data_IF_444003021436
#
_entry.id   IF_444003021436
#
_cell.length_a   1.000
_cell.length_b   1.000
_cell.length_c   1.000
_cell.angle_alpha   90.00
_cell.angle_beta   90.00
_cell.angle_gamma   90.00
#
_symmetry.space_group_name_H-M   'P 1'
#
loop_
_entity.id
_entity.type
_entity.pdbx_description
1 polymer ?
#
# COMPACT_ATOMS: atom_id res chain seq x y z
N UNK A 1 -29.16 20.17 -19.69
CA UNK A 1 -28.29 21.00 -19.28
C UNK A 1 -27.97 19.76 -18.02
N UNK A 2 -27.29 18.61 -18.33
CA UNK A 2 -26.74 17.68 -17.63
C UNK A 2 -25.56 16.57 -17.43
N UNK A 3 -25.16 16.42 -18.66
CA UNK A 3 -23.92 15.73 -19.08
C UNK A 3 -22.58 16.09 -18.29
N UNK A 4 -22.60 17.65 -17.95
CA UNK A 4 -21.06 17.77 -17.49
C UNK A 4 -21.13 17.35 -15.77
N UNK A 5 -22.14 17.36 -15.41
CA UNK A 5 -22.55 16.89 -13.46
C UNK A 5 -22.42 15.62 -13.52
N UNK A 6 -22.81 15.27 -14.95
CA UNK A 6 -23.23 13.69 -14.69
C UNK A 6 -21.90 13.11 -14.84
N UNK A 7 -21.00 12.93 -15.91
CA UNK A 7 -19.38 13.12 -16.18
C UNK A 7 -18.75 13.43 -14.52
N UNK A 8 -19.03 14.61 -14.16
CA UNK A 8 -18.06 14.78 -12.75
C UNK A 8 -18.07 13.48 -11.51
N UNK A 9 -19.47 13.45 -11.42
CA UNK A 9 -19.87 12.51 -10.34
C UNK A 9 -19.67 11.11 -10.50
N UNK A 10 -19.39 10.67 -12.12
CA UNK A 10 -18.21 9.40 -12.19
C UNK A 10 -17.15 9.49 -11.71
N UNK A 11 -16.61 10.10 -12.51
CA UNK A 11 -14.83 10.60 -12.23
C UNK A 11 -14.77 10.91 -10.58
N UNK A 12 -15.47 11.72 -9.81
CA UNK A 12 -15.14 11.27 -8.69
C UNK A 12 -15.65 9.29 -7.84
N UNK A 13 -16.52 8.98 -8.28
CA UNK A 13 -16.80 7.69 -7.33
C UNK A 13 -15.25 6.96 -8.19
N UNK A 14 -15.03 7.12 -9.66
CA UNK A 14 -13.52 6.10 -9.91
C UNK A 14 -12.63 6.60 -8.84
N UNK A 15 -11.77 7.85 -9.25
CA UNK A 15 -11.15 8.10 -8.21
C UNK A 15 -10.90 7.85 -6.63
N UNK A 16 -12.25 7.90 -6.08
CA UNK A 16 -12.74 7.10 -4.68
C UNK A 16 -12.83 5.44 -4.72
N UNK A 17 -12.82 4.79 -5.55
CA UNK A 17 -12.81 3.35 -5.79
C UNK A 17 -10.95 2.95 -6.23
N UNK A 18 -10.20 4.18 -6.81
CA UNK A 18 -8.93 4.13 -6.68
C UNK A 18 -8.02 4.13 -5.83
N UNK A 19 -8.31 5.08 -4.61
CA UNK A 19 -7.72 5.43 -3.57
C UNK A 19 -8.49 4.51 -2.87
N UNK A 20 -9.45 3.86 -2.71
CA UNK A 20 -9.74 2.56 -1.58
C UNK A 20 -8.90 1.36 -2.31
N UNK A 21 -8.71 1.08 -3.16
CA UNK A 21 -7.89 -0.20 -3.85
C UNK A 21 -6.51 0.00 -3.66
N UNK A 22 -6.30 1.13 -3.50
CA UNK A 22 -4.73 1.40 -3.28
C UNK A 22 -4.21 1.38 -2.11
N UNK A 23 -5.46 1.45 -1.11
CA UNK A 23 -5.12 1.73 0.58
C UNK A 23 -5.04 -0.02 0.77
N UNK A 24 -6.39 -0.53 0.35
CA UNK A 24 -6.24 -1.72 0.48
C UNK A 24 -4.78 -2.62 0.15
N UNK A 25 -4.36 -2.22 -1.21
CA UNK A 25 -3.27 -2.83 -1.41
C UNK A 25 -2.08 -2.99 -0.60
N UNK A 26 -1.85 -2.03 -0.60
CA UNK A 26 -0.71 -1.04 1.00
C UNK A 26 -1.14 -2.03 2.10
N UNK A 27 -2.58 -2.01 2.38
CA UNK A 27 -2.73 -2.88 4.00
C UNK A 27 -2.34 -4.45 3.83
N UNK A 28 -2.67 -4.78 2.54
CA UNK A 28 -2.37 -6.27 2.47
C UNK A 28 -0.69 -6.15 2.19
N UNK A 29 -0.12 -5.37 2.02
CA UNK A 29 1.27 -5.73 2.05
C UNK A 29 2.19 -5.36 3.00
N UNK A 30 1.59 -4.18 3.81
CA UNK A 30 2.23 -4.22 5.36
C UNK A 30 2.13 -5.32 5.76
N UNK A 31 0.54 -6.16 5.61
CA UNK A 31 0.22 -7.04 7.17
C UNK A 31 0.99 -8.19 6.59
N UNK A 32 1.29 -8.59 5.66
CA UNK A 32 1.84 -9.43 5.16
C UNK A 32 3.82 -9.30 5.77
N UNK A 33 4.50 -8.28 5.54
CA UNK A 33 5.66 -8.10 5.56
C UNK A 33 5.67 -7.56 7.51
N UNK A 34 4.63 -7.65 8.03
CA UNK A 34 4.44 -7.17 9.71
C UNK A 34 4.77 -9.29 10.07
N UNK A 35 3.46 -9.71 9.27
CA UNK A 35 4.18 -11.04 9.77
C UNK A 35 5.20 -11.86 9.41
N UNK A 36 6.01 -11.88 8.45
CA UNK A 36 7.34 -12.03 8.32
C UNK A 36 8.17 -11.78 9.06
N UNK A 37 8.36 -10.72 9.69
CA UNK A 37 8.99 -10.35 10.94
C UNK A 37 8.70 -11.19 11.94
N UNK A 38 7.24 -11.01 12.61
CA UNK A 38 6.87 -11.48 13.73
C UNK A 38 7.50 -13.42 13.42
N UNK A 39 6.80 -13.45 12.63
CA UNK A 39 7.78 -15.01 12.52
C UNK A 39 9.00 -15.11 12.50
N UNK A 40 10.11 -14.22 12.26
CA UNK A 40 11.43 -14.00 12.23
C UNK A 40 11.85 -14.04 13.66
N UNK A 41 11.11 -13.15 13.97
CA UNK A 41 11.45 -12.60 15.72
C UNK A 41 11.56 -14.18 16.31
N UNK A 42 10.00 -14.67 16.23
CA UNK A 42 9.48 -16.09 16.93
C UNK A 42 10.97 -16.73 16.60
N UNK A 43 11.42 -17.20 15.57
CA UNK A 43 12.37 -18.01 15.51
C UNK A 43 13.35 -17.59 15.93
N UNK A 44 14.05 -16.39 15.82
CA UNK A 44 15.47 -15.60 16.27
C UNK A 44 15.74 -16.29 18.06
N UNK A 45 14.08 -15.63 18.78
CA UNK A 45 14.09 -15.92 20.04
C UNK A 45 14.57 -17.54 20.49
N UNK A 46 13.79 -18.41 19.84
CA UNK A 46 13.86 -19.57 19.94
C UNK A 46 14.97 -20.26 19.80
N UNK A 47 16.14 -19.76 19.19
CA UNK A 47 17.36 -20.29 19.36
C UNK A 47 18.70 -19.91 19.53
N UNK A 48 19.34 -20.41 20.24
CA UNK A 48 20.69 -19.87 20.47
C UNK A 48 21.75 -20.15 19.49
N UNK A 49 21.58 -20.81 18.56
CA UNK A 49 22.74 -20.79 17.21
C UNK A 49 22.86 -19.15 16.81
N UNK A 50 23.37 -18.60 17.02
CA UNK A 50 24.16 -17.30 15.81
C UNK A 50 24.03 -17.28 15.06
N UNK A 51 24.15 -18.12 14.06
CA UNK A 51 23.53 -18.12 12.59
C UNK A 51 22.49 -18.05 12.05
N UNK A 52 21.88 -19.00 12.99
CA UNK A 52 20.25 -18.73 12.55
C UNK A 52 19.78 -17.40 13.06
N UNK A 53 20.29 -16.77 14.11
CA UNK A 53 19.48 -15.77 14.51
C UNK A 53 19.82 -14.45 13.58
N UNK A 54 21.20 -14.51 12.78
CA UNK A 54 21.42 -13.89 11.77
C UNK A 54 20.79 -13.86 10.63
N UNK A 55 20.62 -15.36 10.36
CA UNK A 55 19.42 -15.83 9.37
C UNK A 55 18.14 -15.32 9.47
N UNK A 56 17.49 -14.78 10.46
CA UNK A 56 16.24 -14.23 10.73
C UNK A 56 16.37 -12.90 10.43
N UNK A 57 17.22 -12.73 11.21
CA UNK A 57 17.42 -11.16 10.33
C UNK A 57 17.84 -10.66 9.03
N UNK A 58 18.42 -11.32 8.44
CA UNK A 58 18.17 -11.08 6.97
C UNK A 58 16.84 -11.58 6.40
N UNK A 59 16.08 -12.78 6.37
CA UNK A 59 14.97 -12.93 6.37
C UNK A 59 14.19 -11.60 6.39
N UNK A 60 13.93 -11.35 7.46
CA UNK A 60 12.83 -9.97 7.63
C UNK A 60 13.69 -8.74 6.64
N UNK A 61 14.72 -8.76 6.67
CA UNK A 61 15.34 -7.41 5.79
C UNK A 61 15.13 -7.61 4.11
N UNK A 62 14.84 -8.93 4.03
CA UNK A 62 14.78 -9.56 2.51
C UNK A 62 13.14 -9.26 2.06
N UNK A 63 12.26 -9.48 3.36
CA UNK A 63 10.51 -9.27 3.49
C UNK A 63 9.94 -7.97 3.15
N UNK A 64 11.13 -6.76 4.02
CA UNK A 64 11.10 -5.52 3.74
C UNK A 64 11.34 -4.86 2.07
N UNK A 65 12.85 -5.03 1.93
CA UNK A 65 13.52 -4.51 1.13
C UNK A 65 12.63 -4.89 -0.12
N UNK A 66 12.82 -6.22 -0.26
CA UNK A 66 12.66 -6.91 -1.83
C UNK A 66 10.94 -7.37 -1.91
N UNK A 67 10.04 -7.38 -0.83
CA UNK A 67 8.67 -8.08 -1.13
C UNK A 67 7.77 -6.43 -0.78
N UNK A 68 8.01 -6.07 0.39
CA UNK A 68 7.22 -4.56 1.02
C UNK A 68 6.72 -3.45 -0.50
N UNK A 69 8.74 -2.88 -0.38
CA UNK A 69 8.75 -2.12 -0.68
C UNK A 69 8.30 -1.78 -2.30
N UNK A 70 8.32 -2.78 -2.80
CA UNK A 70 7.63 -2.66 -4.50
C UNK A 70 6.31 -2.99 -4.63
N UNK A 71 5.75 -4.19 -3.71
CA UNK A 71 4.34 -4.26 -3.35
C UNK A 71 3.54 -3.28 -2.35
N UNK A 72 3.87 -2.23 -2.69
CA UNK A 72 3.55 -0.73 -2.06
C UNK A 72 2.60 0.09 -2.85
N UNK A 73 3.55 -0.05 -4.14
CA UNK A 73 3.17 0.01 -5.21
C UNK A 73 2.58 2.18 -5.25
N UNK A 74 3.52 2.14 -4.48
CA UNK A 74 3.92 4.14 -4.20
C UNK A 74 3.30 4.65 -5.71
N UNK A 75 3.73 4.22 -6.67
CA UNK A 75 3.22 4.91 -8.22
C UNK A 75 2.09 4.98 -8.10
N UNK A 76 1.06 3.60 -7.80
CA UNK A 76 -0.31 3.61 -8.21
C UNK A 76 -1.08 4.55 -7.05
N UNK A 77 -0.36 4.61 -5.82
CA UNK A 77 -1.28 5.53 -4.49
C UNK A 77 -0.86 6.69 -5.23
N UNK A 78 0.11 7.35 -5.29
CA UNK A 78 0.59 8.76 -5.91
C UNK A 78 -0.99 9.39 -7.20
N UNK A 79 -0.90 8.15 -8.15
CA UNK A 79 -1.88 8.80 -8.82
C UNK A 79 -3.18 8.44 -8.38
N UNK A 80 -3.04 7.21 -7.91
CA UNK A 80 -4.90 7.53 -7.10
C UNK A 80 -4.91 8.82 -6.60
N UNK A 81 -4.06 9.33 -5.44
CA UNK A 81 -3.98 10.56 -4.61
C UNK A 81 -4.16 11.89 -6.02
N UNK A 82 -3.65 11.95 -6.67
CA UNK A 82 -3.28 13.22 -7.71
C UNK A 82 -5.44 13.14 -8.60
N UNK A 83 -5.86 11.83 -8.76
CA UNK A 83 -6.90 11.62 -9.18
C UNK A 83 -8.28 12.54 -8.25
N UNK A 84 -7.99 12.03 -7.57
CA UNK A 84 -9.05 12.65 -6.14
C UNK A 84 -8.18 13.91 -5.86
N UNK A 85 -7.59 14.90 -5.93
CA UNK A 85 -7.33 16.23 -5.39
C UNK A 85 -7.40 16.92 -7.35
N UNK A 86 -7.73 16.24 -8.37
CA UNK A 86 -8.16 16.99 -9.44
C UNK A 86 -9.60 17.15 -9.40
N UNK A 87 -10.17 16.25 -9.21
CA UNK A 87 -11.30 15.75 -8.92
C UNK A 87 -12.27 16.75 -8.05
N UNK A 88 -11.42 16.60 -7.13
CA UNK A 88 -11.81 17.98 -6.08
C UNK A 88 -11.75 19.03 -6.48
N UNK A 89 -10.49 19.88 -6.94
CA UNK A 89 -10.52 20.95 -7.74
C UNK A 89 -11.52 21.29 -8.57
N UNK A 90 -11.96 20.21 -9.55
CA UNK A 90 -12.94 20.40 -10.33
C UNK A 90 -13.95 20.42 -9.85
N UNK A 91 -14.50 19.86 -8.39
CA UNK A 91 -15.89 20.26 -8.17
C UNK A 91 -16.03 21.74 -7.45
N UNK A 92 -14.78 22.36 -7.06
CA UNK A 92 -14.73 23.48 -6.38
C UNK A 92 -15.00 24.60 -7.25
N UNK A 93 -14.46 24.61 -8.47
CA UNK A 93 -14.92 25.67 -9.62
C UNK A 93 -16.66 25.60 -10.71
N UNK A 94 -17.18 24.31 -10.30
CA UNK A 94 -18.71 24.48 -10.52
C UNK A 94 -19.45 24.75 -10.13
#
# INVERSE_FOLDING_TARGET
>A
MNRTTETLEDEIKFARARGADSLRMMRMSVAHALHAVEDSIERFDGTDDLKTQAECINLAMMCICNDLLPKLRLDTAADAQAALLLVSARRAAA
#
